data_IF_479909421121
#
_entry.id   IF_479909421121
#
_cell.length_a   1.000
_cell.length_b   1.000
_cell.length_c   1.000
_cell.angle_alpha   90.00
_cell.angle_beta   90.00
_cell.angle_gamma   90.00
#
_symmetry.space_group_name_H-M   'P 1'
#
loop_
_entity.id
_entity.type
_entity.pdbx_description
1 polymer ?
#
# COMPACT_ATOMS: atom_id res chain seq x y z
N UNK A 1 -20.72 17.61 21.49
CA UNK A 1 -19.74 18.54 20.72
C UNK A 1 -20.03 17.56 19.42
N UNK A 2 -20.11 17.64 18.25
CA UNK A 2 -20.26 16.79 17.12
C UNK A 2 -18.91 17.24 16.48
N UNK A 3 -18.10 15.59 16.45
CA UNK A 3 -16.62 15.64 15.76
C UNK A 3 -17.09 15.61 14.45
N UNK A 4 -16.54 17.04 14.45
CA UNK A 4 -16.21 17.07 12.72
C UNK A 4 -15.00 16.48 12.33
N UNK A 5 -15.77 16.06 11.38
CA UNK A 5 -15.11 14.30 10.37
C UNK A 5 -14.00 15.44 9.66
N UNK A 6 -12.38 14.95 9.64
CA UNK A 6 -11.41 16.12 8.96
C UNK A 6 -12.14 14.96 7.50
N UNK A 7 -11.71 16.42 6.51
CA UNK A 7 -12.19 16.04 4.68
C UNK A 7 -10.45 15.47 4.63
N UNK A 8 -10.55 14.30 3.72
CA UNK A 8 -9.61 13.21 3.14
C UNK A 8 -9.18 13.94 2.06
N UNK A 9 -7.78 14.15 1.69
CA UNK A 9 -7.62 14.03 -0.08
C UNK A 9 -6.80 13.35 -0.04
N UNK A 10 -6.47 13.00 -1.83
CA UNK A 10 -5.47 12.33 -2.63
C UNK A 10 -4.23 12.85 -3.26
N UNK A 11 -3.38 12.97 -2.57
CA UNK A 11 -1.62 13.81 -2.94
C UNK A 11 -1.19 13.48 -4.10
N UNK A 12 -1.69 11.91 -4.25
CA UNK A 12 -1.47 11.48 -6.05
C UNK A 12 -1.18 10.28 -5.47
N UNK A 13 -0.28 9.25 -6.52
CA UNK A 13 -0.12 8.43 -6.77
C UNK A 13 0.61 7.49 -7.92
N UNK A 14 1.33 6.29 -7.73
CA UNK A 14 2.35 5.32 -8.55
C UNK A 14 1.69 3.91 -8.57
N UNK A 15 2.26 3.38 -9.48
CA UNK A 15 2.23 1.72 -10.39
C UNK A 15 3.11 1.51 -11.05
N UNK A 16 2.83 0.10 -11.37
CA UNK A 16 3.70 -0.41 -11.97
C UNK A 16 2.77 -0.46 -13.25
N UNK A 17 3.48 -0.52 -14.53
CA UNK A 17 2.80 -1.07 -16.17
C UNK A 17 1.97 -1.97 -15.54
N UNK A 18 0.48 -2.10 -16.19
CA UNK A 18 0.02 -3.66 -16.23
C UNK A 18 0.51 -4.28 -17.39
N UNK A 19 0.70 -5.44 -17.07
CA UNK A 19 1.13 -6.66 -17.99
C UNK A 19 0.22 -7.60 -18.31
N UNK A 20 0.40 -8.41 -18.98
CA UNK A 20 -0.48 -9.80 -19.35
C UNK A 20 0.24 -10.77 -18.51
N UNK A 21 -0.92 -11.98 -17.90
CA UNK A 21 -0.38 -12.80 -17.32
C UNK A 21 0.23 -13.69 -17.61
N UNK A 22 1.48 -14.04 -17.51
CA UNK A 22 2.04 -15.02 -17.98
C UNK A 22 3.55 -14.43 -18.93
N UNK A 23 3.53 -13.33 -18.85
CA UNK A 23 4.46 -12.47 -19.90
C UNK A 23 5.33 -11.96 -19.08
N UNK A 24 5.49 -10.54 -18.70
CA UNK A 24 6.78 -9.57 -18.12
C UNK A 24 7.43 -9.86 -16.51
N UNK A 25 5.60 -10.23 -15.76
CA UNK A 25 5.87 -10.34 -14.83
C UNK A 25 5.90 -11.74 -13.93
N UNK A 26 5.93 -12.60 -14.79
CA UNK A 26 5.68 -14.18 -14.70
C UNK A 26 6.58 -14.36 -13.74
N UNK A 27 7.86 -14.07 -13.32
CA UNK A 27 8.79 -14.40 -12.33
C UNK A 27 9.01 -13.77 -10.95
N UNK A 28 7.93 -12.23 -10.95
CA UNK A 28 7.95 -11.22 -9.53
C UNK A 28 6.77 -11.53 -8.91
N UNK A 29 7.07 -11.91 -7.74
CA UNK A 29 6.66 -11.89 -6.87
C UNK A 29 5.58 -10.55 -6.69
N UNK A 30 3.99 -11.21 -5.53
CA UNK A 30 3.35 -9.95 -5.44
C UNK A 30 3.96 -8.63 -4.36
N UNK A 31 5.33 -9.46 -3.83
CA UNK A 31 6.80 -8.47 -3.18
C UNK A 31 7.26 -7.86 -3.91
N UNK A 32 7.83 -8.77 -5.07
CA UNK A 32 8.52 -7.41 -5.80
C UNK A 32 7.67 -6.61 -6.40
N UNK A 33 6.30 -6.78 -7.12
CA UNK A 33 5.75 -5.90 -7.56
C UNK A 33 4.86 -4.97 -6.44
N UNK A 34 4.50 -5.09 -5.40
CA UNK A 34 4.44 -4.23 -4.86
C UNK A 34 5.06 -3.40 -4.11
N UNK A 35 6.33 -3.50 -3.80
CA UNK A 35 7.80 -3.15 -3.36
C UNK A 35 8.15 -1.91 -4.44
N UNK A 36 8.17 -2.31 -5.55
CA UNK A 36 8.56 -1.73 -7.03
C UNK A 36 7.61 -0.39 -6.97
N UNK A 37 6.24 -0.47 -6.77
CA UNK A 37 4.69 0.14 -6.64
C UNK A 37 5.29 1.34 -5.91
N UNK A 38 5.23 0.79 -4.38
CA UNK A 38 5.89 1.78 -2.99
C UNK A 38 7.37 2.38 -3.29
N UNK A 39 8.58 2.05 -4.09
CA UNK A 39 9.47 2.64 -4.54
C UNK A 39 9.14 3.96 -5.13
N UNK A 40 8.72 3.49 -6.39
CA UNK A 40 8.53 4.50 -7.24
C UNK A 40 7.77 5.74 -6.98
N UNK A 41 6.90 5.68 -5.87
CA UNK A 41 5.96 6.22 -4.95
C UNK A 41 6.98 7.09 -4.15
N UNK A 42 7.72 6.53 -3.23
CA UNK A 42 8.53 7.05 -2.31
C UNK A 42 9.48 7.86 -3.16
N UNK A 43 9.90 7.58 -4.42
CA UNK A 43 10.88 8.21 -5.16
C UNK A 43 10.16 9.70 -5.54
N UNK A 44 8.93 9.42 -6.12
CA UNK A 44 8.08 10.34 -6.47
C UNK A 44 7.75 11.24 -5.63
N UNK A 45 7.64 11.57 -4.32
CA UNK A 45 7.09 12.30 -3.30
C UNK A 45 7.73 12.20 -2.17
N UNK A 46 9.57 12.13 -2.04
CA UNK A 46 10.70 12.52 -1.44
C UNK A 46 10.29 11.82 0.71
N UNK A 47 9.46 10.59 0.15
CA UNK A 47 9.26 9.89 1.46
C UNK A 47 10.26 8.91 1.74
N UNK A 48 11.49 9.04 1.27
CA UNK A 48 12.65 7.90 2.20
C UNK A 48 13.42 8.40 3.43
N UNK A 49 12.96 7.49 4.14
CA UNK A 49 13.39 7.92 5.87
C UNK A 49 12.15 8.22 6.26
N UNK A 50 11.12 8.45 5.95
CA UNK A 50 9.97 9.52 6.40
C UNK A 50 9.09 8.43 6.99
N UNK A 51 8.24 8.40 8.37
CA UNK A 51 7.62 7.81 8.98
C UNK A 51 6.37 8.03 8.48
N UNK A 52 5.10 7.10 7.92
CA UNK A 52 3.78 7.74 7.64
C UNK A 52 3.27 6.87 8.75
N UNK A 53 2.09 7.50 8.72
CA UNK A 53 1.00 7.31 9.93
C UNK A 53 0.85 5.32 9.61
N UNK A 54 0.70 5.12 8.34
CA UNK A 54 0.31 3.48 8.00
C UNK A 54 0.23 3.53 6.48
N UNK A 55 0.73 2.27 6.31
CA UNK A 55 0.52 1.61 4.88
C UNK A 55 -0.45 0.62 5.05
N UNK A 56 -1.55 0.71 4.36
CA UNK A 56 -2.58 -0.31 3.87
C UNK A 56 -2.06 -0.75 2.64
N UNK A 57 -1.96 -2.32 2.49
CA UNK A 57 -2.00 -2.78 0.92
C UNK A 57 -2.65 -4.54 1.49
N UNK A 58 -2.12 -5.26 -0.04
CA UNK A 58 -2.72 -6.46 -0.23
C UNK A 58 -2.99 -7.23 -1.45
N UNK A 59 -2.82 -8.07 -1.53
CA UNK A 59 -3.21 -9.28 -2.86
C UNK A 59 -4.34 -10.24 -2.60
N UNK A 60 -4.96 -10.71 -3.64
CA UNK A 60 -6.34 -11.64 -3.43
C UNK A 60 -5.47 -12.88 -3.56
N UNK A 61 -4.70 -13.29 -4.30
CA UNK A 61 -3.76 -14.13 -4.75
C UNK A 61 -2.05 -14.00 -4.01
N UNK A 62 -2.35 -14.76 -2.72
CA UNK A 62 -0.43 -14.83 -2.03
C UNK A 62 -0.22 -16.06 -1.68
N UNK A 63 1.25 -16.33 -1.83
CA UNK A 63 1.51 -17.43 -1.56
C UNK A 63 1.14 -17.62 0.22
N UNK A 64 1.56 -18.76 1.20
CA UNK A 64 1.45 -18.79 2.31
C UNK A 64 2.39 -18.15 2.96
N UNK A 65 3.73 -17.97 2.05
CA UNK A 65 5.01 -17.54 2.87
C UNK A 65 4.43 -15.17 2.96
N UNK A 66 3.51 -15.13 2.28
CA UNK A 66 3.57 -13.77 2.13
C UNK A 66 2.20 -13.55 3.28
N UNK A 67 2.02 -13.83 4.17
CA UNK A 67 1.61 -13.86 5.46
C UNK A 67 0.90 -12.55 6.01
N UNK A 68 2.68 -11.47 5.85
CA UNK A 68 2.51 -9.76 5.95
C UNK A 68 3.37 -9.36 4.56
N UNK A 69 2.62 -9.71 3.80
CA UNK A 69 2.86 -9.09 2.17
C UNK A 69 2.95 -7.28 2.46
N UNK A 70 1.91 -6.91 3.27
CA UNK A 70 2.59 -5.18 3.02
C UNK A 70 3.36 -4.76 3.74
N UNK A 71 3.47 -5.66 5.13
CA UNK A 71 4.94 -5.03 6.45
C UNK A 71 6.16 -5.49 5.46
N UNK A 72 6.09 -6.36 4.86
CA UNK A 72 7.64 -7.19 4.68
C UNK A 72 7.75 -6.44 2.65
N UNK A 73 7.04 -5.70 2.34
CA UNK A 73 7.37 -5.04 1.52
C UNK A 73 7.49 -3.30 2.10
N UNK A 74 6.89 -2.69 2.58
CA UNK A 74 7.33 -1.66 3.68
C UNK A 74 8.53 -1.90 3.97
N UNK A 75 9.16 -3.13 4.69
CA UNK A 75 10.69 -3.12 5.06
C UNK A 75 11.56 -3.28 3.83
N UNK A 76 11.03 -3.52 2.55
CA UNK A 76 12.02 -4.02 1.38
C UNK A 76 12.07 -2.74 0.72
N UNK A 77 11.59 -1.56 1.35
CA UNK A 77 11.43 0.20 0.92
C UNK A 77 12.41 1.03 1.34
N UNK A 78 13.26 1.73 0.97
CA UNK A 78 13.73 3.13 1.75
C UNK A 78 12.61 3.83 2.66
N UNK A 79 11.61 3.67 2.94
CA UNK A 79 10.40 4.33 4.09
C UNK A 79 10.86 4.27 5.42
N UNK A 80 10.27 4.60 6.33
CA UNK A 80 11.11 4.37 7.72
C UNK A 80 10.80 3.25 8.09
N UNK A 81 11.22 1.99 9.10
CA UNK A 81 11.12 0.69 9.35
C UNK A 81 9.82 0.96 10.39
N UNK A 82 9.97 1.95 11.40
CA UNK A 82 8.68 1.89 12.10
C UNK A 82 7.59 2.65 11.33
N UNK A 83 7.48 2.78 10.29
CA UNK A 83 5.89 2.93 9.50
C UNK A 83 5.22 1.72 9.88
N UNK A 84 3.81 1.49 10.36
CA UNK A 84 2.74 0.46 10.51
C UNK A 84 2.54 -0.11 9.17
N UNK A 85 2.40 -1.35 8.97
CA UNK A 85 1.74 -1.52 7.59
C UNK A 85 0.77 -2.80 8.10
N UNK A 86 -0.32 -2.68 6.91
CA UNK A 86 -1.72 -3.79 7.66
C UNK A 86 -2.14 -4.59 6.39
N UNK A 87 -1.77 -5.64 5.97
CA UNK A 87 -2.36 -6.41 5.05
C UNK A 87 -3.60 -6.95 5.65
N UNK A 88 -4.62 -6.56 4.16
CA UNK A 88 -5.81 -6.60 3.90
C UNK A 88 -6.33 -7.48 2.61
N UNK A 89 -7.16 -8.45 2.36
CA UNK A 89 -7.48 -8.84 0.93
C UNK A 89 -9.57 -8.74 1.14
N UNK A 90 -9.96 -8.55 0.01
CA UNK A 90 -10.94 -8.27 -0.58
C UNK A 90 -11.52 -8.24 -1.83
N UNK A 91 -10.85 -9.51 -2.61
CA UNK A 91 -11.20 -9.61 -3.81
C UNK A 91 -10.75 -8.83 -4.70
N UNK A 92 -11.53 -8.47 -5.91
CA UNK A 92 -11.01 -7.30 -6.40
C UNK A 92 -11.14 -5.71 -5.80
N UNK A 93 -11.86 -5.82 -4.99
CA UNK A 93 -12.04 -4.52 -3.48
C UNK A 93 -10.35 -4.37 -2.88
N UNK A 94 -9.82 -4.83 -2.95
CA UNK A 94 -8.69 -4.95 -2.04
C UNK A 94 -7.85 -3.47 -1.84
N UNK A 95 -7.85 -3.11 -3.11
CA UNK A 95 -6.93 -1.64 -3.15
C UNK A 95 -7.77 -1.09 -2.59
N UNK A 96 -9.07 -0.80 -3.29
CA UNK A 96 -10.25 0.59 -2.80
C UNK A 96 -10.58 0.20 -1.31
N UNK A 97 -10.75 -1.11 -0.80
CA UNK A 97 -10.63 -1.57 0.79
C UNK A 97 -9.37 -0.83 1.30
N UNK A 98 -8.21 -0.71 0.88
CA UNK A 98 -7.34 -0.07 1.56
C UNK A 98 -7.16 1.49 1.62
N UNK A 99 -7.73 2.07 0.55
CA UNK A 99 -7.89 3.56 0.01
C UNK A 99 -8.87 3.67 1.29
N UNK A 100 -10.17 2.72 1.86
CA UNK A 100 -11.23 3.38 2.64
C UNK A 100 -10.64 3.17 3.60
N UNK A 101 -10.05 2.32 4.48
CA UNK A 101 -9.40 1.87 5.39
C UNK A 101 -8.21 3.39 5.82
N UNK A 102 -7.07 3.71 4.81
CA UNK A 102 -6.57 4.95 5.03
C UNK A 102 -7.44 5.63 5.60
N UNK A 103 -8.51 6.66 4.56
CA UNK A 103 -8.99 7.61 4.40
C UNK A 103 -9.78 7.69 5.84
N UNK A 104 -10.74 6.36 6.06
CA UNK A 104 -10.91 6.12 7.68
C UNK A 104 -10.23 6.60 8.67
N UNK A 105 -8.87 6.24 8.80
CA UNK A 105 -7.83 6.62 10.24
C UNK A 105 -7.76 8.09 9.70
N UNK A 106 -7.57 8.72 8.67
CA UNK A 106 -7.46 9.99 8.40
C UNK A 106 -8.76 11.25 9.06
N UNK A 107 -9.70 10.45 8.18
CA UNK A 107 -11.20 11.33 8.28
C UNK A 107 -11.43 11.05 10.19
N UNK A 108 -11.04 10.32 10.99
CA UNK A 108 -11.74 10.12 12.06
C UNK A 108 -10.03 10.81 13.59
N UNK A 109 -9.03 11.30 12.90
CA UNK A 109 -7.91 11.47 13.73
C UNK A 109 -6.94 10.56 14.14
N UNK A 110 -6.99 9.56 13.58
CA UNK A 110 -5.96 8.53 14.28
C UNK A 110 -4.56 8.54 13.42
N UNK A 111 -4.35 8.55 12.00
CA UNK A 111 -3.20 9.41 11.40
C UNK A 111 -3.01 10.57 10.56
N UNK A 112 -2.63 11.44 10.59
CA UNK A 112 -2.53 12.21 9.09
C UNK A 112 -2.38 12.24 7.84
N UNK A 113 -1.43 11.11 7.64
CA UNK A 113 -0.82 10.66 6.32
C UNK A 113 -0.95 9.35 6.51
N UNK A 114 -1.03 8.61 5.02
CA UNK A 114 -1.22 6.94 4.93
C UNK A 114 -1.18 6.90 3.47
N UNK A 115 -0.66 5.70 3.52
CA UNK A 115 -0.57 4.89 1.92
C UNK A 115 -1.11 3.76 1.57
N UNK A 116 -2.27 3.83 0.73
CA UNK A 116 -2.85 2.74 0.27
C UNK A 116 -2.00 2.02 -1.15
N UNK A 117 -2.54 0.91 -1.05
CA UNK A 117 -2.06 0.11 -2.47
C UNK A 117 -2.32 -1.18 -2.53
N UNK A 118 -1.67 -1.89 -3.39
CA UNK A 118 -2.09 -3.14 -3.62
C UNK A 118 -1.40 -3.69 -4.80
N UNK A 119 -1.27 -5.29 -4.50
CA UNK A 119 -0.61 -5.96 -6.32
C UNK A 119 -1.41 -7.50 -6.05
N UNK A 120 -1.35 -7.55 -7.38
CA UNK A 120 -1.86 -8.97 -7.89
C UNK A 120 -0.89 -10.17 -8.71
N UNK A 121 -0.49 -11.18 -8.80
CA UNK A 121 -0.21 -12.12 -9.56
C UNK A 121 -0.36 -13.31 -9.46
N UNK A 122 -0.53 -14.22 -10.70
CA UNK A 122 -1.13 -15.84 -10.10
C UNK A 122 0.23 -16.74 -9.75
#
# INVERSE_FOLDING_TARGET
>A
MTQQIRRVAIIGGNRIPFARSNTTYSYASNQDMLTAALNGLINRYDLQGKKIGEVVAGSVIKHSRDFNLARECVLSTSLNPMTPATDIQQACGTGLQACMQVANKIALGHIDCGIAGGSDTT
#
